data_IF_235812583347
#
_entry.id   IF_235812583347
#
_cell.length_a   1.000
_cell.length_b   1.000
_cell.length_c   1.000
_cell.angle_alpha   90.00
_cell.angle_beta   90.00
_cell.angle_gamma   90.00
#
_symmetry.space_group_name_H-M   'P 1'
#
loop_
_entity.id
_entity.type
_entity.pdbx_description
1 polymer ?
#
# COMPACT_ATOMS: atom_id res chain seq x y z
N UNK A 1 5.05 10.42 -4.49
CA UNK A 1 3.98 9.31 -4.22
C UNK A 1 3.67 8.91 -2.80
N UNK A 2 4.80 8.34 -2.00
CA UNK A 2 4.86 7.74 -0.90
C UNK A 2 4.85 9.04 0.52
N UNK A 3 4.85 10.28 0.36
CA UNK A 3 5.11 11.00 0.94
C UNK A 3 3.08 11.55 1.19
N UNK A 4 2.63 11.35 0.50
CA UNK A 4 1.06 10.95 0.25
C UNK A 4 0.44 10.18 1.20
N UNK A 5 1.15 9.07 1.50
CA UNK A 5 1.06 8.01 2.28
C UNK A 5 0.72 8.13 3.63
N UNK A 6 1.71 8.87 4.11
CA UNK A 6 2.01 9.23 5.30
C UNK A 6 0.85 10.21 5.88
N UNK A 7 0.96 11.34 4.75
CA UNK A 7 -0.47 12.10 5.55
C UNK A 7 -2.07 11.61 5.28
N UNK A 8 -2.27 10.60 4.24
CA UNK A 8 -3.97 9.94 4.37
C UNK A 8 -3.42 8.68 5.38
N UNK A 9 -2.51 8.33 5.99
CA UNK A 9 -2.40 7.47 7.07
C UNK A 9 -1.96 8.20 8.55
N UNK A 10 -2.03 9.10 8.70
CA UNK A 10 -1.94 10.29 10.56
C UNK A 10 -2.75 11.48 10.71
N UNK A 11 -2.84 11.20 11.80
CA UNK A 11 -3.37 12.96 11.81
C UNK A 11 -5.11 12.61 12.22
N UNK A 12 -6.00 13.76 11.26
CA UNK A 12 -7.16 13.77 10.99
C UNK A 12 -7.54 12.73 10.11
N UNK A 13 -6.66 12.72 8.79
CA UNK A 13 -6.93 11.93 7.45
C UNK A 13 -6.84 10.85 7.88
N UNK A 14 -5.78 9.90 8.90
CA UNK A 14 -5.69 8.80 9.31
C UNK A 14 -6.99 8.77 10.33
N UNK A 15 -7.24 9.57 10.79
CA UNK A 15 -8.09 8.93 11.79
C UNK A 15 -9.69 8.87 11.14
N UNK A 16 -9.56 9.12 9.79
CA UNK A 16 -11.16 9.24 8.45
C UNK A 16 -11.07 7.81 8.26
N UNK A 17 -9.82 7.10 8.59
CA UNK A 17 -9.75 6.03 7.18
C UNK A 17 -9.67 5.35 5.91
N UNK A 18 -9.34 4.52 5.42
CA UNK A 18 -9.92 4.06 4.02
C UNK A 18 -10.90 3.75 3.37
N UNK A 19 -11.59 3.76 3.13
CA UNK A 19 -12.89 3.63 2.73
C UNK A 19 -13.10 1.78 2.11
N UNK A 20 -11.71 1.62 0.98
CA UNK A 20 -11.39 0.70 0.73
C UNK A 20 -11.20 -0.36 1.88
N UNK A 21 -10.28 -0.01 2.66
CA UNK A 21 -9.99 -1.36 3.48
C UNK A 21 -11.21 -1.34 4.69
N UNK A 22 -11.80 -0.16 5.34
CA UNK A 22 -13.05 -1.21 5.64
C UNK A 22 -13.66 -1.61 5.36
N UNK A 23 -14.56 -1.37 4.26
CA UNK A 23 -14.84 -1.95 3.41
C UNK A 23 -15.11 -3.75 3.26
N UNK A 24 -13.48 -4.05 2.99
CA UNK A 24 -12.94 -5.16 2.56
C UNK A 24 -13.12 -6.25 4.26
N UNK A 25 -12.92 -5.04 5.46
CA UNK A 25 -13.10 -6.12 6.41
C UNK A 25 -14.49 -5.80 7.05
N UNK A 26 -15.74 -5.35 6.75
CA UNK A 26 -17.45 -5.26 6.96
C UNK A 26 -17.62 -5.81 6.25
N UNK A 27 -17.11 -6.20 5.19
CA UNK A 27 -18.43 -6.61 3.80
C UNK A 27 -17.80 -8.13 3.28
N UNK A 28 -16.81 -8.51 3.71
CA UNK A 28 -16.21 -9.65 3.35
C UNK A 28 -16.08 -10.84 3.65
N UNK A 29 -16.15 -11.68 3.29
CA UNK A 29 -16.38 -12.18 2.07
C UNK A 29 -17.98 -12.81 1.33
N UNK A 30 -18.89 -12.01 2.41
CA UNK A 30 -20.71 -12.16 2.34
C UNK A 30 -21.28 -10.92 0.78
N UNK A 31 -21.04 -9.83 0.79
CA UNK A 31 -21.05 -9.37 0.09
C UNK A 31 -20.25 -9.16 -1.53
N UNK A 32 -20.63 -10.28 -2.19
CA UNK A 32 -20.06 -10.76 -3.64
C UNK A 32 -19.18 -9.53 -4.48
N UNK A 33 -20.18 -8.65 -4.52
CA UNK A 33 -20.03 -7.30 -5.65
C UNK A 33 -18.61 -6.34 -4.72
N UNK A 34 -18.92 -6.34 -3.85
CA UNK A 34 -17.93 -5.39 -3.14
C UNK A 34 -16.48 -6.49 -3.42
N UNK A 35 -16.56 -7.46 -3.20
CA UNK A 35 -15.45 -8.39 -3.15
C UNK A 35 -15.13 -8.38 -4.42
N UNK A 36 -15.39 -8.13 -5.76
CA UNK A 36 -14.97 -8.47 -6.48
C UNK A 36 -14.28 -7.15 -6.96
N UNK A 37 -14.84 -5.67 -6.55
CA UNK A 37 -14.52 -4.55 -6.35
C UNK A 37 -13.44 -4.05 -5.80
N UNK A 38 -12.80 -4.76 -4.70
CA UNK A 38 -12.08 -4.56 -3.80
C UNK A 38 -10.77 -5.79 -4.51
N UNK A 39 -11.03 -6.78 -5.06
CA UNK A 39 -10.07 -7.60 -5.16
C UNK A 39 -9.19 -7.23 -6.67
N UNK A 40 -10.12 -6.58 -7.66
CA UNK A 40 -9.80 -5.81 -8.64
C UNK A 40 -8.52 -4.46 -8.46
N UNK A 41 -9.58 -3.66 -7.42
CA UNK A 41 -8.86 -2.71 -7.03
C UNK A 41 -7.09 -2.71 -6.83
N UNK A 42 -7.04 -3.84 -5.67
CA UNK A 42 -5.83 -4.59 -5.05
C UNK A 42 -4.77 -4.64 -5.94
N UNK A 43 -5.44 -5.56 -7.22
CA UNK A 43 -4.57 -6.49 -8.05
C UNK A 43 -4.83 -5.03 -9.18
N UNK A 44 -4.95 -4.63 -9.51
CA UNK A 44 -4.65 -3.61 -10.48
C UNK A 44 -3.29 -2.70 -9.42
N UNK A 45 -3.57 -2.07 -8.25
CA UNK A 45 -2.23 -1.30 -7.41
C UNK A 45 -1.35 -2.25 -7.70
N UNK A 46 -1.03 -3.16 -7.61
CA UNK A 46 0.09 -4.20 -7.51
C UNK A 46 0.57 -4.70 -9.09
N UNK A 47 -0.61 -4.53 -10.24
CA UNK A 47 0.39 -4.34 -11.36
C UNK A 47 0.83 -3.34 -11.78
N UNK A 48 0.34 -1.90 -11.17
CA UNK A 48 1.06 -0.40 -11.47
C UNK A 48 2.86 -0.49 -10.60
N UNK A 49 2.65 -1.32 -9.18
CA UNK A 49 3.70 -0.74 -8.88
C UNK A 49 4.85 -2.20 -9.31
N UNK A 50 4.13 -2.95 -9.96
CA UNK A 50 5.05 -4.15 -10.66
C UNK A 50 5.52 -3.51 -12.21
N UNK A 51 4.75 -2.87 -12.79
CA UNK A 51 5.27 -2.34 -13.74
C UNK A 51 6.13 -0.93 -13.58
N UNK A 52 6.07 -0.36 -12.75
CA UNK A 52 7.14 0.71 -12.13
C UNK A 52 8.44 0.37 -12.10
N UNK A 53 8.44 -1.03 -11.20
CA UNK A 53 9.41 -2.09 -10.38
C UNK A 53 10.46 -2.47 -12.00
N UNK A 54 9.47 -2.67 -12.25
CA UNK A 54 10.33 -3.34 -13.87
C UNK A 54 11.03 -2.38 -14.57
N UNK A 55 10.33 -1.05 -14.97
CA UNK A 55 10.77 0.14 -15.64
C UNK A 55 12.01 0.74 -14.56
N UNK A 56 11.94 0.92 -13.29
CA UNK A 56 13.62 0.95 -12.78
C UNK A 56 14.57 -0.06 -12.44
N UNK A 57 14.15 -0.96 -12.73
CA UNK A 57 14.94 -2.13 -12.89
C UNK A 57 15.99 -2.17 -14.19
N UNK A 58 15.05 -1.76 -15.62
CA UNK A 58 15.44 -1.74 -16.33
C UNK A 58 16.35 -0.44 -16.89
N UNK A 59 16.30 0.81 -15.80
CA UNK A 59 17.51 1.82 -15.80
C UNK A 59 18.15 1.79 -14.58
N UNK A 60 18.73 0.54 -14.27
CA UNK A 60 19.18 0.00 -13.47
C UNK A 60 19.07 0.85 -11.87
N UNK A 61 18.29 1.05 -11.54
CA UNK A 61 17.46 1.75 -10.23
C UNK A 61 17.21 1.02 -9.42
N UNK A 62 16.88 0.03 -8.96
CA UNK A 62 16.60 -1.52 -8.93
C UNK A 62 16.78 -2.66 -9.13
N UNK A 63 17.36 -3.64 -8.20
CA UNK A 63 18.19 -4.64 -8.33
C UNK A 63 17.11 -6.07 -8.90
N UNK A 64 17.91 -6.30 -10.53
CA UNK A 64 16.95 -6.95 -11.45
C UNK A 64 17.03 -9.01 -10.73
N UNK A 65 17.63 -8.39 -9.77
CA UNK A 65 17.21 -9.84 -9.07
C UNK A 65 15.99 -9.80 -7.84
N UNK A 66 15.48 -8.68 -7.82
CA UNK A 66 14.48 -8.44 -6.74
C UNK A 66 13.06 -8.78 -7.83
N UNK A 67 12.09 -9.87 -7.26
CA UNK A 67 10.63 -10.56 -7.74
C UNK A 67 9.95 -9.12 -8.09
N UNK A 68 9.69 -8.79 -8.75
CA UNK A 68 8.82 -7.24 -9.21
C UNK A 68 7.34 -7.60 -8.57
N UNK A 69 6.66 -9.12 -8.70
CA UNK A 69 6.09 -9.27 -8.24
C UNK A 69 5.62 -9.27 -6.26
N UNK A 70 6.31 -9.97 -6.00
CA UNK A 70 6.64 -9.76 -4.33
C UNK A 70 6.64 -8.28 -3.81
N UNK A 71 7.52 -7.94 -4.22
CA UNK A 71 7.44 -6.32 -4.06
C UNK A 71 6.34 -5.45 -4.45
N UNK A 72 5.68 -5.72 -5.40
CA UNK A 72 4.67 -4.59 -5.01
C UNK A 72 3.17 -5.49 -4.53
N UNK A 73 3.52 -6.36 -4.04
CA UNK A 73 2.36 -7.26 -3.00
C UNK A 73 2.82 -6.68 -1.63
N UNK A 74 3.99 -6.51 -1.58
CA UNK A 74 4.65 -6.35 -0.05
C UNK A 74 4.48 -4.53 -0.07
N UNK A 75 4.65 -3.64 -0.61
CA UNK A 75 4.33 -2.78 -1.09
C UNK A 75 2.62 -1.90 -0.67
N UNK A 76 1.80 -2.74 -1.50
CA UNK A 76 0.24 -2.64 -1.66
C UNK A 76 -0.12 -3.33 0.30
N UNK A 77 0.25 -3.96 0.84
CA UNK A 77 0.62 -4.46 2.16
C UNK A 77 0.64 -3.44 3.04
N UNK A 78 2.20 -2.80 2.71
CA UNK A 78 2.52 -1.73 3.89
C UNK A 78 1.27 -0.90 3.72
N UNK A 79 0.95 0.10 2.74
CA UNK A 79 0.42 1.02 2.43
C UNK A 79 -1.48 0.65 3.03
N UNK A 80 -1.44 -0.60 3.12
CA UNK A 80 -3.02 -0.91 3.26
C UNK A 80 -2.99 -0.72 5.14
N UNK A 81 -1.59 -1.53 5.74
CA UNK A 81 -1.38 -1.76 7.11
C UNK A 81 -1.47 -0.33 7.79
N UNK A 82 -0.76 0.47 7.04
CA UNK A 82 -0.75 1.75 7.48
C UNK A 82 -2.24 2.82 7.24
N UNK A 83 -2.56 2.39 6.82
CA UNK A 83 -4.13 3.32 6.39
C UNK A 83 -5.13 2.59 7.93
N UNK A 84 -4.97 0.87 8.52
CA UNK A 84 -5.61 0.59 9.66
C UNK A 84 -4.50 1.21 10.84
N UNK A 85 -3.65 1.26 10.76
CA UNK A 85 -3.14 1.78 11.95
C UNK A 85 -3.30 3.63 11.97
N UNK A 86 -3.46 4.27 11.08
CA UNK A 86 -3.84 5.26 10.63
C UNK A 86 -5.04 5.84 11.62
N UNK A 87 -6.10 5.11 10.81
CA UNK A 87 -7.58 4.94 11.92
C UNK A 87 -7.73 4.44 13.36
N UNK A 88 -6.41 3.78 13.94
CA UNK A 88 -6.37 3.74 15.03
C UNK A 88 -5.19 5.03 15.38
N UNK A 89 -5.27 6.11 15.05
CA UNK A 89 -4.44 7.33 15.38
C UNK A 89 -3.26 6.82 15.55
N UNK A 90 -2.01 6.33 15.08
CA UNK A 90 -0.68 6.17 14.83
C UNK A 90 -0.41 7.47 14.36
N UNK A 91 0.69 8.10 15.02
CA UNK A 91 1.33 9.26 14.78
C UNK A 91 2.11 8.99 13.62
N UNK A 92 2.33 10.20 13.38
CA UNK A 92 3.19 10.70 11.84
C UNK A 92 4.47 10.36 11.20
N UNK A 93 4.79 10.46 12.39
CA UNK A 93 6.51 10.34 12.41
C UNK A 93 6.58 8.68 11.87
N UNK A 94 5.80 8.18 13.16
CA UNK A 94 6.08 6.64 12.82
C UNK A 94 5.67 6.11 11.40
N UNK A 95 4.72 7.25 11.04
CA UNK A 95 4.22 6.24 9.52
C UNK A 95 5.21 6.47 8.33
N UNK A 96 6.14 7.75 8.48
CA UNK A 96 7.28 8.14 7.88
C UNK A 96 8.49 6.95 8.13
N UNK A 97 8.50 6.66 9.41
CA UNK A 97 9.29 5.65 9.40
C UNK A 97 9.24 4.39 8.75
N UNK A 98 7.95 3.81 9.08
CA UNK A 98 7.40 2.74 8.04
C UNK A 98 7.69 2.84 6.77
N UNK A 99 7.46 4.00 6.06
CA UNK A 99 7.91 3.89 4.77
C UNK A 99 9.02 3.91 4.62
N UNK A 100 9.89 4.56 5.04
CA UNK A 100 11.04 4.43 4.54
C UNK A 100 12.04 3.61 5.53
N UNK A 101 11.69 2.91 5.92
CA UNK A 101 11.75 0.67 5.76
C UNK A 101 11.23 0.11 4.75
N UNK A 102 10.20 0.38 4.68
CA UNK A 102 9.65 -0.63 3.37
C UNK A 102 10.38 0.02 2.15
N UNK A 103 11.15 0.98 2.16
CA UNK A 103 11.65 1.61 0.67
C UNK A 103 13.15 1.44 0.64
N UNK A 104 13.49 0.94 1.99
CA UNK A 104 15.18 0.56 1.70
C UNK A 104 15.38 -0.82 0.80
N UNK A 105 14.31 -2.07 0.80
CA UNK A 105 14.32 -3.09 -0.11
C UNK A 105 15.04 -2.61 -1.83
N UNK A 106 14.34 -1.14 -2.53
CA UNK A 106 14.24 -0.51 -3.65
C UNK A 106 15.43 -0.06 -3.55
N UNK A 107 16.34 0.86 -2.33
CA UNK A 107 17.74 1.16 -3.22
C UNK A 107 18.89 0.48 -3.31
#
# INVERSE_FOLDING_TARGET
AFSNVVHLSSGKDGLRGCFVVLAAVEMLPEDKDVSVRISRLFRRLQDLYAAAIIRAQALGEIDPGLDERTLARFLVCQIQGMRVLGKAGADRQDMRAMIDLALKPLD
#
